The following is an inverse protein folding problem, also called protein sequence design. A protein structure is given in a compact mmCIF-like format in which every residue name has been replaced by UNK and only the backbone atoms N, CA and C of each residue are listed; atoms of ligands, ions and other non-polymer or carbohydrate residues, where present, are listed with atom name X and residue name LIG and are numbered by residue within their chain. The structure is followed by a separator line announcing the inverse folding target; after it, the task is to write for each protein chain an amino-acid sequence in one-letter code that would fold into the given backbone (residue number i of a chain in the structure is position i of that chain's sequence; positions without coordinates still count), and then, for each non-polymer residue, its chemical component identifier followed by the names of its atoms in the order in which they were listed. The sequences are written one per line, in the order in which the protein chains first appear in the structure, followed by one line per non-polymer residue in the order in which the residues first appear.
data_IF_524945937367
#
_entry.id   IF_524945937367
#
_cell.length_a   1.000
_cell.length_b   1.000
_cell.length_c   1.000
_cell.angle_alpha   90.00
_cell.angle_beta   90.00
_cell.angle_gamma   90.00
#
_symmetry.space_group_name_H-M   'P 1'
#
loop_
_entity.id
_entity.type
_entity.pdbx_description
1 polymer ?
#
# COMPACT_ATOMS: atom_id res chain seq x y z
N UNK A 1 6.38 -15.36 15.23
CA UNK A 1 6.43 -13.94 15.65
C UNK A 1 6.53 -12.74 15.07
N UNK A 2 6.05 -12.55 13.49
CA UNK A 2 5.76 -11.71 12.77
C UNK A 2 4.59 -10.67 13.16
N UNK A 3 3.69 -11.50 13.02
CA UNK A 3 2.07 -10.50 12.95
C UNK A 3 2.24 -9.33 14.16
N UNK A 4 2.06 -9.52 15.30
CA UNK A 4 2.41 -8.66 16.69
C UNK A 4 2.95 -7.49 15.96
N UNK A 5 4.49 -7.60 15.78
CA UNK A 5 5.29 -6.59 15.14
C UNK A 5 4.89 -5.48 13.94
N UNK A 6 4.36 -6.35 12.64
CA UNK A 6 3.78 -5.64 11.75
C UNK A 6 2.33 -4.38 12.37
N UNK A 7 0.94 -5.35 13.14
CA UNK A 7 0.68 -4.65 13.61
C UNK A 7 0.64 -3.17 14.83
N UNK A 8 1.84 -3.44 15.19
CA UNK A 8 2.20 -2.29 16.24
C UNK A 8 2.89 -1.43 15.14
N UNK A 9 4.04 -1.58 14.10
CA UNK A 9 4.14 -0.61 13.51
C UNK A 9 3.35 -0.02 12.30
N UNK A 10 2.34 -0.88 11.72
CA UNK A 10 1.26 -0.10 11.34
C UNK A 10 0.40 0.96 11.91
N UNK A 11 -0.08 0.49 13.36
CA UNK A 11 -0.68 1.14 14.23
C UNK A 11 0.12 2.95 14.78
N UNK A 12 1.79 2.54 14.56
CA UNK A 12 2.38 3.36 14.95
C UNK A 12 2.59 4.58 13.88
N UNK A 13 2.52 4.43 12.54
CA UNK A 13 2.45 5.02 11.41
C UNK A 13 1.25 5.41 10.85
N UNK A 14 0.23 4.90 10.79
CA UNK A 14 -1.10 5.18 10.01
C UNK A 14 -1.50 6.90 10.66
N UNK A 15 -1.36 7.72 9.52
CA UNK A 15 -1.76 8.99 9.98
C UNK A 15 -1.01 9.60 10.35
N UNK A 16 0.46 9.15 11.18
CA UNK A 16 1.14 9.79 11.91
C UNK A 16 2.70 9.59 11.44
N UNK A 17 2.89 9.38 10.07
CA UNK A 17 4.51 9.23 9.49
C UNK A 17 4.76 10.83 9.52
N UNK A 18 6.16 10.55 9.55
CA UNK A 18 7.10 11.68 10.09
C UNK A 18 7.43 12.54 8.50
N UNK A 19 6.61 12.89 7.41
CA UNK A 19 6.91 13.77 6.26
C UNK A 19 7.73 14.85 6.26
N UNK A 20 8.15 15.59 7.20
CA UNK A 20 9.07 16.39 7.67
C UNK A 20 10.15 16.11 8.42
N UNK A 21 10.39 14.93 8.93
CA UNK A 21 11.72 15.14 9.37
C UNK A 21 12.04 13.98 8.74
N UNK A 22 13.16 14.12 8.12
CA UNK A 22 13.99 13.00 7.02
C UNK A 22 14.44 11.63 7.94
N UNK A 23 15.34 12.24 9.25
CA UNK A 23 15.93 11.10 9.99
C UNK A 23 14.81 10.01 10.44
N UNK A 24 13.84 10.05 10.80
CA UNK A 24 12.73 9.51 11.35
C UNK A 24 12.18 9.32 10.00
N UNK A 25 11.62 9.62 8.77
CA UNK A 25 10.81 9.01 7.98
C UNK A 25 11.83 7.84 7.41
N UNK A 26 13.40 7.73 7.19
CA UNK A 26 14.38 7.44 6.91
C UNK A 26 14.48 5.97 7.58
N UNK A 27 14.63 6.02 9.37
CA UNK A 27 14.08 5.18 9.61
C UNK A 27 12.92 4.16 9.93
N UNK A 28 11.46 5.04 9.62
CA UNK A 28 10.39 3.99 9.71
C UNK A 28 10.69 2.94 7.87
N UNK A 29 11.14 3.72 6.69
CA UNK A 29 11.21 2.95 5.84
C UNK A 29 12.27 1.79 6.30
N UNK A 30 13.50 1.94 6.24
CA UNK A 30 14.05 1.16 6.78
C UNK A 30 13.28 0.33 8.27
N UNK A 31 13.18 0.37 9.01
CA UNK A 31 12.04 -0.32 10.11
C UNK A 31 10.94 -1.52 8.91
N UNK A 32 9.90 -0.80 8.43
CA UNK A 32 9.18 -1.38 7.64
C UNK A 32 9.56 -2.41 6.74
N UNK A 33 10.64 -2.22 6.06
CA UNK A 33 11.57 -2.83 5.27
C UNK A 33 11.78 -4.52 6.04
N UNK A 34 12.22 -3.92 7.19
CA UNK A 34 12.62 -5.25 7.93
C UNK A 34 11.81 -5.86 8.85
N UNK A 35 10.37 -5.79 8.72
CA UNK A 35 9.51 -6.13 9.79
C UNK A 35 8.60 -7.59 8.26
N UNK A 36 7.92 -6.89 7.13
CA UNK A 36 7.61 -7.28 6.70
C UNK A 36 7.42 -6.99 5.78
N UNK A 37 6.88 -7.11 3.79
CA UNK A 37 6.51 -6.64 2.79
C UNK A 37 5.19 -5.67 2.96
N UNK A 38 4.28 -6.53 4.03
CA UNK A 38 3.10 -5.59 4.10
C UNK A 38 3.58 -4.25 5.27
N UNK A 39 4.52 -4.52 5.94
CA UNK A 39 5.06 -2.98 6.70
C UNK A 39 5.57 -2.31 5.70
N UNK A 40 6.38 -2.51 4.76
CA UNK A 40 6.91 -1.52 3.98
C UNK A 40 5.89 -1.14 2.96
N UNK A 41 4.44 -1.92 2.80
CA UNK A 41 3.86 -0.84 1.93
C UNK A 41 2.91 -0.40 2.52
N UNK A 42 2.77 -0.55 3.95
CA UNK A 42 2.16 0.97 4.99
C UNK A 42 2.87 1.95 5.13
N UNK A 43 4.23 1.89 4.85
CA UNK A 43 5.35 3.16 4.34
C UNK A 43 4.66 3.84 3.41
N UNK A 44 4.16 3.02 2.22
CA UNK A 44 4.10 3.13 0.75
C UNK A 44 2.64 3.94 1.02
N UNK A 45 1.15 3.62 1.90
CA UNK A 45 0.12 3.74 1.53
C UNK A 45 0.28 5.21 2.48
N UNK A 46 1.55 5.63 3.40
CA UNK A 46 1.05 7.19 3.90
C UNK A 46 1.60 7.83 2.35
N UNK A 47 2.61 7.47 1.98
CA UNK A 47 3.55 8.32 1.09
C UNK A 47 2.21 8.77 -0.23
N UNK A 48 1.39 7.43 -0.58
CA UNK A 48 0.15 8.22 -1.41
C UNK A 48 -0.69 8.68 -0.77
N UNK A 49 -1.40 8.95 0.77
CA UNK A 49 -2.44 9.54 1.14
C UNK A 49 -2.27 9.97 2.57
N UNK A 50 -0.88 10.82 2.16
CA UNK A 50 -0.74 11.96 3.41
C UNK A 50 -2.26 12.66 4.10
N UNK A 51 -2.13 12.71 5.26
CA UNK A 51 -3.40 13.09 5.91
C UNK A 51 -3.57 15.12 5.52
N UNK A 52 -4.81 15.50 4.90
CA UNK A 52 -4.23 17.11 5.12
C UNK A 52 -4.03 18.00 5.71
N UNK A 53 -3.88 17.37 6.63
CA UNK A 53 -3.04 17.98 8.02
C UNK A 53 -1.27 18.19 8.00
N UNK A 54 -0.97 17.06 7.31
CA UNK A 54 0.31 16.63 7.02
C UNK A 54 1.31 18.32 6.38
N UNK A 55 0.23 18.42 5.63
CA UNK A 55 0.93 19.58 4.85
C UNK A 55 2.01 19.75 3.60
N UNK A 56 2.43 18.68 3.61
CA UNK A 56 3.65 17.82 2.92
C UNK A 56 3.53 18.20 1.26
N UNK A 57 4.51 18.47 0.22
CA UNK A 57 4.03 18.80 -0.40
C UNK A 57 4.42 17.76 -1.31
N UNK A 58 3.75 17.18 -3.14
CA UNK A 58 4.08 16.76 -4.16
C UNK A 58 5.47 16.30 -4.44
N UNK A 59 6.47 17.60 -4.36
CA UNK A 59 7.68 17.07 -4.55
C UNK A 59 8.49 16.15 -2.79
N UNK A 60 8.15 16.66 -1.98
CA UNK A 60 8.52 16.11 -0.34
C UNK A 60 8.20 14.67 -0.86
N UNK A 61 6.45 13.83 -0.79
CA UNK A 61 6.19 12.80 -0.98
C UNK A 61 6.94 12.12 -2.58
N UNK A 62 7.30 12.35 -3.84
CA UNK A 62 8.71 12.16 -4.55
C UNK A 62 9.84 11.71 -3.83
N UNK A 63 10.27 12.89 -3.26
CA UNK A 63 11.67 12.07 -2.34
C UNK A 63 11.77 10.81 -1.57
N UNK A 64 10.17 10.82 -0.99
CA UNK A 64 10.26 9.52 -0.30
C UNK A 64 10.12 8.67 -0.99
N UNK A 65 9.10 8.65 -1.78
CA UNK A 65 8.92 7.43 -3.10
C UNK A 65 10.54 7.08 -3.50
N UNK A 66 10.90 7.90 -3.92
CA UNK A 66 12.74 7.73 -4.34
C UNK A 66 13.18 7.08 -3.21
N UNK A 67 13.68 7.17 -2.32
CA UNK A 67 14.05 6.29 -1.71
C UNK A 67 13.32 4.89 -0.78
N UNK A 68 12.17 5.14 -0.23
CA UNK A 68 11.73 3.82 -0.56
C UNK A 68 11.41 2.79 -1.36
N UNK A 69 11.43 3.22 -2.57
CA UNK A 69 11.74 2.56 -3.95
C UNK A 69 13.24 2.11 -4.04
N UNK A 70 14.25 2.28 -3.89
CA UNK A 70 15.76 1.85 -3.48
C UNK A 70 15.42 1.19 -2.15
N UNK A 71 14.82 1.21 -0.87
CA UNK A 71 15.36 0.57 0.30
C UNK A 71 14.23 -0.74 0.17
N UNK A 72 13.61 -1.26 -0.56
CA UNK A 72 12.42 -2.44 -0.73
C UNK A 72 12.67 -3.52 -1.86
N UNK A 73 13.12 -4.63 -1.83
CA UNK A 73 12.92 -5.53 -2.79
C UNK A 73 11.45 -6.40 -2.90
N UNK A 74 10.78 -6.29 -4.33
CA UNK A 74 9.34 -6.99 -4.33
C UNK A 74 8.89 -7.10 -5.33
N UNK A 75 8.69 -8.63 -5.79
CA UNK A 75 8.27 -8.94 -7.48
C UNK A 75 6.88 -7.45 -7.74
N UNK A 76 6.32 -7.32 -6.76
CA UNK A 76 5.37 -5.63 -7.33
C UNK A 76 5.62 -4.65 -7.18
N UNK A 77 6.91 -4.21 -6.93
CA UNK A 77 7.41 -3.17 -6.23
C UNK A 77 7.15 -1.81 -7.55
N UNK A 78 7.82 -1.82 -8.75
CA UNK A 78 7.47 -1.02 -9.74
C UNK A 78 5.81 -0.93 -10.26
N UNK A 79 5.34 -1.95 -10.55
CA UNK A 79 4.06 -1.74 -10.15
C UNK A 79 3.29 -0.82 -9.25
N UNK A 80 3.47 -1.00 -8.06
CA UNK A 80 3.25 -0.37 -6.83
C UNK A 80 3.74 1.20 -6.40
N UNK A 81 4.90 1.54 -7.31
CA UNK A 81 5.63 2.68 -7.22
C UNK A 81 4.55 3.42 -8.45
N UNK A 82 4.54 2.63 -9.85
CA UNK A 82 3.20 3.33 -11.12
C UNK A 82 1.82 4.16 -10.36
N UNK A 83 1.35 3.22 -9.09
CA UNK A 83 0.44 3.47 -8.63
C UNK A 83 1.00 4.30 -7.72
N UNK A 84 1.54 4.76 -6.73
CA UNK A 84 1.61 5.47 -5.88
C UNK A 84 2.18 7.07 -6.67
N UNK A 85 2.52 6.88 -7.73
CA UNK A 85 2.95 8.18 -8.43
C UNK A 85 1.70 9.00 -9.31
N UNK A 86 0.74 7.88 -9.56
CA UNK A 86 -0.24 8.49 -10.10
C UNK A 86 -1.61 8.90 -8.86
N UNK A 87 -1.17 8.56 -7.59
CA UNK A 87 -1.74 9.14 -6.54
C UNK A 87 -1.69 10.40 -6.12
N UNK A 88 0.12 10.44 -5.88
CA UNK A 88 1.02 11.70 -5.74
C UNK A 88 0.58 12.88 -6.40
N UNK A 89 0.23 12.26 -7.88
CA UNK A 89 -0.18 13.43 -8.57
C UNK A 89 -1.95 13.55 -8.98
N UNK A 90 -2.73 12.99 -8.17
CA UNK A 90 -4.09 13.46 -7.83
C UNK A 90 -4.71 12.91 -9.62
N UNK A 91 -3.93 12.03 -10.02
CA UNK A 91 -4.48 10.94 -11.53
C UNK A 91 -5.17 10.31 -10.54
N UNK A 92 -6.36 9.76 -11.56
CA UNK A 92 -7.22 8.35 -10.89
C UNK A 92 -6.79 7.53 -11.87
N UNK A 93 -6.61 6.02 -11.42
CA UNK A 93 -6.59 5.02 -12.47
C UNK A 93 -7.62 4.33 -12.97
N UNK A 94 -7.46 3.72 -13.78
CA UNK A 94 -9.06 3.38 -14.53
C UNK A 94 -9.41 1.84 -13.55
N UNK A 95 -10.84 2.00 -12.82
CA UNK A 95 -11.34 0.86 -12.07
C UNK A 95 -10.86 -0.43 -12.63
N UNK A 96 -11.01 -0.86 -14.41
CA UNK A 96 -10.19 -2.65 -14.32
C UNK A 96 -9.14 -2.71 -14.53
N UNK A 97 -8.34 -1.48 -14.46
CA UNK A 97 -6.85 -1.67 -14.67
C UNK A 97 -6.16 -2.02 -12.87
N UNK A 98 -7.27 -1.17 -12.13
CA UNK A 98 -7.13 -1.80 -10.65
C UNK A 98 -7.49 -2.79 -10.08
N UNK A 99 -8.25 -3.38 -10.70
CA UNK A 99 -9.36 -4.88 -10.29
C UNK A 99 -7.94 -5.65 -10.64
N UNK A 100 -7.36 -5.52 -12.40
CA UNK A 100 -6.25 -6.11 -12.51
C UNK A 100 -4.71 -6.40 -11.59
N UNK A 101 -4.96 -5.28 -11.56
CA UNK A 101 -3.58 -5.01 -10.17
C UNK A 101 -3.85 -5.66 -9.27
N UNK A 102 -5.01 -5.83 -8.47
CA UNK A 102 -5.44 -6.43 -7.28
C UNK A 102 -5.70 -8.05 -7.45
N UNK A 103 -5.54 -8.79 -8.57
CA UNK A 103 -5.50 -10.23 -8.76
C UNK A 103 -4.26 -10.33 -8.38
N UNK A 104 -3.26 -9.43 -9.25
CA UNK A 104 -1.93 -9.91 -9.29
C UNK A 104 -1.28 -9.65 -7.79
N UNK A 105 -2.03 -8.54 -6.88
CA UNK A 105 -1.44 -8.48 -5.50
C UNK A 105 -1.91 -9.99 -4.94
N UNK A 106 -2.86 -10.30 -5.25
CA UNK A 106 -3.52 -11.40 -4.77
C UNK A 106 -2.74 -12.53 -4.47
N UNK A 107 -1.98 -12.70 -5.39
CA UNK A 107 -0.79 -13.93 -5.41
C UNK A 107 0.28 -13.79 -4.55
N UNK A 108 0.24 -12.79 -3.94
CA UNK A 108 0.77 -12.77 -2.52
C UNK A 108 -0.15 -12.38 -1.02
N UNK A 109 -0.08 -13.65 -0.34
CA UNK A 109 -0.98 -13.69 0.81
C UNK A 109 -0.98 -12.20 1.81
N UNK A 110 -1.53 -11.80 2.53
CA UNK A 110 -1.23 -10.61 3.61
C UNK A 110 -0.69 -10.03 3.09
N UNK A 111 -0.68 -9.41 1.63
CA UNK A 111 -0.14 -8.10 1.61
C UNK A 111 -1.38 -7.52 1.62
N UNK A 112 -2.46 -6.84 2.84
CA UNK A 112 -3.50 -6.11 2.97
C UNK A 112 -3.34 -4.76 2.72
N UNK A 113 -1.94 -3.96 3.49
CA UNK A 113 -1.83 -2.66 2.87
C UNK A 113 -1.64 -2.41 1.32
N UNK A 114 -0.70 -3.38 0.36
CA UNK A 114 -0.95 -2.86 -0.66
C UNK A 114 -2.40 -3.17 -1.63
N UNK A 115 -3.01 -4.15 -0.90
CA UNK A 115 -4.59 -4.42 -1.75
C UNK A 115 -5.20 -2.98 -1.02
N UNK A 116 -4.76 -2.79 -0.02
CA UNK A 116 -5.85 -1.11 0.43
C UNK A 116 -5.48 -0.23 -0.38
N UNK A 117 -3.97 0.43 -0.55
CA UNK A 117 -3.95 1.19 -1.93
C UNK A 117 -4.33 1.36 -3.15
N UNK A 118 -4.76 0.07 -3.55
CA UNK A 118 -5.42 0.03 -4.90
C UNK A 118 -7.10 -0.05 -4.80
N UNK A 119 -7.32 -0.11 -3.20
CA UNK A 119 -8.74 -0.03 -3.22
C UNK A 119 -9.04 1.57 -3.16
N UNK A 120 -8.02 2.54 -2.93
CA UNK A 120 -7.95 4.24 -3.08
C UNK A 120 -7.62 4.75 -3.95
N UNK A 121 -7.06 3.81 -5.30
CA UNK A 121 -6.63 4.45 -6.58
C UNK A 121 -7.91 4.79 -7.51
N UNK A 122 -8.89 4.62 -7.54
CA UNK A 122 -10.03 4.92 -8.33
C UNK A 122 -11.10 5.18 -7.93
N UNK A 123 -11.57 6.22 -9.06
CA UNK A 123 -12.98 6.24 -8.85
C UNK A 123 -14.01 5.43 -8.85
N UNK A 124 -14.34 4.32 -7.99
CA UNK A 124 -15.32 3.07 -7.79
C UNK A 124 -16.50 3.18 -7.90
N UNK A 125 -17.24 4.26 -8.37
CA UNK A 125 -18.49 4.56 -8.77
C UNK A 125 -19.59 3.33 -8.64
N UNK A 126 -19.20 2.53 -9.58
CA UNK A 126 -19.86 0.78 -9.40
C UNK A 126 -19.40 0.00 -8.26
N UNK A 127 -18.74 0.00 -7.32
CA UNK A 127 -18.36 -0.52 -6.17
C UNK A 127 -17.53 -1.81 -6.62
N UNK A 128 -16.79 -1.74 -7.76
CA UNK A 128 -16.33 -2.74 -8.51
C UNK A 128 -15.01 -3.24 -7.52
N UNK A 129 -14.49 -2.17 -7.42
CA UNK A 129 -13.09 -2.44 -6.96
C UNK A 129 -13.15 -2.59 -5.27
N UNK A 130 -14.27 -2.06 -4.69
CA UNK A 130 -14.49 -2.91 -3.09
C UNK A 130 -14.89 -4.21 -3.55
N UNK A 131 -15.88 -4.43 -4.01
CA UNK A 131 -15.90 -6.39 -3.94
C UNK A 131 -15.00 -7.06 -4.34
N UNK A 132 -14.45 -6.45 -4.95
CA UNK A 132 -12.69 -7.20 -5.85
C UNK A 132 -11.84 -7.44 -4.42
N UNK A 133 -12.07 -6.37 -3.74
CA UNK A 133 -10.66 -6.17 -2.18
C UNK A 133 -11.80 -6.90 -1.04
N UNK A 134 -12.73 -7.12 -1.19
CA UNK A 134 -14.01 -8.00 -0.26
C UNK A 134 -13.57 -9.60 -0.62
N UNK A 135 -13.50 -9.72 -1.80
CA UNK A 135 -13.63 -11.12 -2.37
C UNK A 135 -11.84 -11.42 -1.90
N UNK A 136 -10.97 -10.94 -2.18
CA UNK A 136 -9.48 -11.46 -1.70
C UNK A 136 -9.36 -11.22 -0.85
N UNK A 137 -9.48 -10.48 0.57
CA UNK A 137 -9.29 -10.49 1.85
C UNK A 137 -10.18 -12.13 2.08
N UNK A 138 -11.41 -11.95 1.82
CA UNK A 138 -11.79 -13.28 2.10
C UNK A 138 -11.39 -14.88 2.24
N UNK A 139 -10.95 -14.54 0.46
CA UNK A 139 -10.01 -16.00 0.10
C UNK A 139 -9.09 -16.42 1.04
N UNK A 140 -8.06 -14.89 1.48
CA UNK A 140 -7.25 -14.93 2.37
C UNK A 140 -7.71 -14.65 3.70
N UNK A 141 -8.30 -15.20 3.76
CA UNK A 141 -8.81 -15.51 5.44
C UNK A 141 -9.66 -16.75 5.52
N UNK A 142 -9.80 -17.42 4.39
CA UNK A 142 -10.00 -18.72 4.49
C UNK A 142 -9.30 -19.94 4.61
N UNK A 143 -9.28 -21.01 5.66
CA UNK A 143 -8.23 -21.83 5.78
C UNK A 143 -7.38 -22.74 4.61
N UNK A 144 -8.48 -22.90 3.76
CA UNK A 144 -8.19 -23.68 2.59
C UNK A 144 -8.25 -22.72 1.71
N UNK A 145 -6.93 -22.24 0.81
CA UNK A 145 -6.65 -21.42 -0.70
C UNK A 145 -7.39 -22.10 -1.55
N UNK A 146 -8.77 -22.82 -1.50
CA UNK A 146 -9.63 -22.93 -2.67
C UNK A 146 -10.55 -21.98 -3.87
N UNK A 147 -10.36 -21.88 -4.43
CA UNK A 147 -11.27 -20.53 -5.34
C UNK A 147 -12.54 -20.69 -5.11
N UNK A 148 -13.13 -19.76 -4.88
CA UNK A 148 -14.89 -19.91 -4.67
C UNK A 148 -14.84 -19.54 -6.51
N UNK A 149 -15.50 -20.78 -7.09
CA UNK A 149 -16.11 -20.90 -8.11
C UNK A 149 -17.46 -19.96 -9.06
N UNK A 150 -16.92 -19.59 -9.94
CA UNK A 150 -17.24 -18.34 -10.69
C UNK A 150 -18.95 -18.73 -10.87
#
# INVERSE_FOLDING_TARGET
MSGDAEIEFINEIDCCFPYNDEARWTELIARGVRISPNAAFMVLHEICRPPNLARVTPTKLRQILAHWRGSFDHPLLEMMVGVAEAMIEGRELPVQEVIDWMHRVAEYRDLYTALGILNCASEDADGLVQTTYENIVRQWRSPHGEPIGV
#
